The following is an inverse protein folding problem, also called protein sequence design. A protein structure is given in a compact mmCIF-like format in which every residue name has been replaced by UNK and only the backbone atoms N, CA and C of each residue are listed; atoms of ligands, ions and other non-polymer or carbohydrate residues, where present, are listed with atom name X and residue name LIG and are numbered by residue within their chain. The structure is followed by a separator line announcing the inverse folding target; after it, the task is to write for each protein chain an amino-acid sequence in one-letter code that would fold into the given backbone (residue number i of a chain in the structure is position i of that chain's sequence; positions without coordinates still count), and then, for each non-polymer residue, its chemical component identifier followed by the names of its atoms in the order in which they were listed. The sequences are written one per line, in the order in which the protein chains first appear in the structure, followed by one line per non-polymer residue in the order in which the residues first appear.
data_IF_374013599665
#
_entry.id   IF_374013599665
#
_cell.length_a   1.000
_cell.length_b   1.000
_cell.length_c   1.000
_cell.angle_alpha   90.00
_cell.angle_beta   90.00
_cell.angle_gamma   90.00
#
_symmetry.space_group_name_H-M   'P 1'
#
loop_
_entity.id
_entity.type
_entity.pdbx_description
1 polymer ?
#
# COMPACT_ATOMS: atom_id res chain seq x y z
N UNK A 1 -9.75 16.37 -30.15
CA UNK A 1 -9.60 16.06 -28.63
C UNK A 1 -10.65 14.26 -28.56
N UNK A 2 -10.08 13.27 -28.31
CA UNK A 2 -10.72 12.31 -27.94
C UNK A 2 -10.07 11.45 -26.55
N UNK A 3 -10.22 11.27 -25.60
CA UNK A 3 -9.80 10.53 -24.62
C UNK A 3 -10.49 9.28 -24.53
N UNK A 4 -9.59 8.03 -25.08
CA UNK A 4 -9.91 6.92 -25.22
C UNK A 4 -9.36 6.00 -24.28
N UNK A 5 -10.49 5.20 -23.64
CA UNK A 5 -10.38 4.17 -22.14
C UNK A 5 -10.08 2.92 -22.65
N UNK A 6 -8.71 2.73 -21.61
CA UNK A 6 -8.41 1.28 -21.27
C UNK A 6 -7.36 0.70 -20.27
N UNK A 7 -8.50 0.92 -19.00
CA UNK A 7 -7.49 0.35 -18.05
C UNK A 7 -8.43 -1.15 -18.06
N UNK A 8 -7.74 -2.53 -17.94
CA UNK A 8 -7.81 -3.65 -17.75
C UNK A 8 -7.84 -4.04 -16.68
N UNK A 9 -9.07 -4.63 -16.26
CA UNK A 9 -8.67 -5.73 -15.33
C UNK A 9 -8.19 -6.41 -14.48
N UNK A 10 -7.65 -6.50 -13.44
CA UNK A 10 -5.85 -7.46 -13.04
C UNK A 10 -7.00 -8.60 -11.89
N UNK A 11 -7.08 -9.21 -12.34
CA UNK A 11 -7.17 -10.81 -11.21
C UNK A 11 -5.70 -11.31 -11.77
N UNK A 12 -5.44 -11.91 -10.40
CA UNK A 12 -3.97 -12.87 -10.33
C UNK A 12 -4.06 -13.48 -11.37
N UNK A 13 -2.16 -12.84 -11.18
CA UNK A 13 -1.11 -14.26 -11.89
C UNK A 13 0.12 -13.53 -11.21
N UNK A 14 1.14 -13.96 -10.40
CA UNK A 14 2.70 -14.13 -10.61
C UNK A 14 3.69 -13.42 -11.63
N UNK A 15 3.98 -12.03 -11.68
CA UNK A 15 5.09 -11.88 -12.14
C UNK A 15 6.33 -10.99 -11.08
N UNK A 16 7.09 -11.42 -11.23
CA UNK A 16 8.39 -10.68 -10.13
C UNK A 16 8.81 -9.67 -11.48
N UNK A 17 8.37 -8.31 -12.00
CA UNK A 17 8.79 -7.43 -12.71
C UNK A 17 9.14 -6.41 -11.47
N UNK A 18 10.75 -6.38 -12.17
CA UNK A 18 11.54 -5.29 -11.00
C UNK A 18 10.65 -3.80 -11.57
N UNK A 19 9.90 -3.07 -10.69
CA UNK A 19 9.62 -1.66 -10.85
C UNK A 19 11.24 -0.75 -11.41
N UNK A 20 10.77 -0.66 -12.44
CA UNK A 20 11.33 0.68 -13.01
C UNK A 20 10.75 2.10 -12.79
N UNK A 21 11.30 2.19 -11.58
CA UNK A 21 11.11 3.23 -10.59
C UNK A 21 11.82 4.15 -11.65
N UNK A 22 10.92 5.42 -11.95
CA UNK A 22 11.33 6.55 -12.06
C UNK A 22 12.24 7.54 -10.70
N UNK A 23 13.23 7.71 -11.22
CA UNK A 23 14.57 8.18 -10.61
C UNK A 23 14.42 9.24 -9.55
N UNK A 24 12.93 10.07 -10.08
CA UNK A 24 12.79 11.06 -9.73
C UNK A 24 11.16 11.30 -8.75
N UNK A 25 10.84 10.00 -7.78
CA UNK A 25 9.33 10.31 -7.30
C UNK A 25 9.88 10.62 -5.33
N UNK A 26 9.73 12.15 -5.41
CA UNK A 26 9.66 12.05 -3.74
C UNK A 26 9.09 11.20 -2.82
N UNK A 27 9.35 11.05 -1.82
CA UNK A 27 8.96 9.74 -0.48
C UNK A 27 7.74 10.18 -0.16
N UNK A 28 6.65 9.26 -0.37
CA UNK A 28 4.93 9.91 -0.44
C UNK A 28 5.19 9.41 1.51
N UNK A 29 4.19 9.70 1.61
CA UNK A 29 3.52 9.87 2.92
C UNK A 29 2.88 8.73 3.59
N UNK A 30 3.29 7.72 3.58
CA UNK A 30 3.10 6.38 4.00
C UNK A 30 1.86 6.23 5.04
N UNK A 31 2.39 6.92 6.16
CA UNK A 31 1.50 7.55 7.34
C UNK A 31 -0.09 7.35 7.15
N UNK A 32 -0.56 7.90 5.43
CA UNK A 32 -2.20 7.91 5.27
C UNK A 32 -2.73 6.59 5.40
N UNK A 33 -1.77 5.61 5.57
CA UNK A 33 -2.49 4.04 5.86
C UNK A 33 -2.53 3.88 6.85
N UNK A 34 -3.90 2.71 7.26
CA UNK A 34 -4.31 3.06 8.60
C UNK A 34 -3.25 1.55 8.93
N UNK A 35 -2.71 2.05 10.63
CA UNK A 35 -1.28 0.68 11.07
C UNK A 35 -0.36 1.39 10.83
N UNK A 36 0.09 2.15 9.61
CA UNK A 36 1.46 2.97 9.27
C UNK A 36 1.59 3.90 10.11
N UNK A 37 2.51 3.84 11.35
CA UNK A 37 2.84 4.82 12.07
C UNK A 37 4.31 5.74 11.48
N UNK A 38 4.44 6.81 12.08
CA UNK A 38 5.92 7.43 12.04
C UNK A 38 6.97 6.77 12.07
N UNK A 39 7.31 5.28 12.99
CA UNK A 39 7.89 4.29 12.84
C UNK A 39 8.33 3.20 12.17
N UNK A 40 6.90 2.57 11.71
CA UNK A 40 6.83 1.78 10.26
C UNK A 40 6.90 2.51 8.74
N UNK A 41 7.05 3.35 8.91
CA UNK A 41 7.02 4.32 7.60
C UNK A 41 9.15 4.47 8.02
N UNK A 42 9.40 4.63 8.70
CA UNK A 42 10.76 4.84 8.86
C UNK A 42 11.58 3.56 8.26
N UNK A 43 11.00 2.34 9.12
CA UNK A 43 11.26 1.29 8.88
C UNK A 43 11.29 0.61 7.51
N UNK A 44 10.59 0.72 7.13
CA UNK A 44 9.74 0.87 5.41
C UNK A 44 10.96 1.30 4.57
N UNK A 45 11.03 2.69 4.62
CA UNK A 45 11.91 3.54 4.11
C UNK A 45 13.72 3.03 4.33
N UNK A 46 14.06 2.41 5.36
CA UNK A 46 15.41 1.53 5.45
C UNK A 46 15.70 0.54 4.43
N UNK A 47 13.88 0.02 4.13
CA UNK A 47 13.85 -1.31 3.40
C UNK A 47 13.69 -1.01 1.68
N UNK A 48 13.76 0.11 1.88
CA UNK A 48 13.93 0.70 0.55
C UNK A 48 12.49 0.91 -0.29
N UNK A 49 11.66 1.12 0.54
CA UNK A 49 9.97 1.26 0.68
C UNK A 49 9.70 2.85 0.76
N UNK A 50 9.46 3.68 -0.03
CA UNK A 50 9.34 4.94 -0.15
C UNK A 50 8.27 5.47 -0.49
N UNK A 51 7.40 5.00 -1.51
CA UNK A 51 6.11 5.10 -2.13
C UNK A 51 5.13 4.36 -1.70
N UNK A 52 3.79 5.01 -1.99
CA UNK A 52 2.69 4.08 -2.06
C UNK A 52 2.58 2.80 -2.93
N UNK A 53 3.24 3.10 -3.94
CA UNK A 53 3.57 2.19 -5.07
C UNK A 53 4.26 1.29 -4.73
N UNK A 54 5.64 0.81 -4.52
CA UNK A 54 6.46 0.42 -4.11
C UNK A 54 5.72 -0.41 -2.78
N UNK A 55 5.04 0.12 -1.81
CA UNK A 55 4.44 -1.13 -0.75
C UNK A 55 3.30 -1.43 -1.71
N UNK A 56 2.69 -0.86 -2.04
CA UNK A 56 1.34 -1.84 -2.87
C UNK A 56 1.84 -3.12 -3.63
N UNK A 57 3.97 -3.43 -4.10
CA UNK A 57 3.89 -3.89 -4.85
C UNK A 57 4.67 -5.24 -3.64
N UNK A 58 4.87 -4.67 -3.11
CA UNK A 58 5.41 -5.35 -1.48
C UNK A 58 4.54 -6.05 -1.36
N UNK A 59 4.99 -7.62 -0.96
CA UNK A 59 4.56 -8.70 -0.47
C UNK A 59 4.18 -8.26 1.03
N UNK A 60 3.08 -8.74 1.54
CA UNK A 60 2.30 -8.74 2.88
C UNK A 60 3.48 -10.11 3.70
N UNK A 61 4.42 -11.00 3.50
CA UNK A 61 5.47 -12.03 3.78
C UNK A 61 6.59 -10.91 3.80
N UNK A 62 6.95 -10.19 2.64
CA UNK A 62 7.75 -9.02 2.91
C UNK A 62 7.96 -8.06 4.09
N UNK A 63 6.87 -7.74 4.30
CA UNK A 63 6.64 -6.33 5.30
C UNK A 63 6.21 -7.11 6.92
N UNK A 64 5.86 -8.61 6.77
CA UNK A 64 5.53 -9.17 8.25
C UNK A 64 6.57 -9.22 8.52
N UNK A 65 7.64 -10.00 7.85
CA UNK A 65 9.56 -9.92 8.35
C UNK A 65 10.16 -9.33 8.59
N UNK A 66 9.61 -7.96 7.50
CA UNK A 66 10.65 -6.08 8.28
C UNK A 66 9.96 -6.05 9.47
N UNK A 67 8.17 -6.28 9.77
CA UNK A 67 7.65 -6.07 11.49
C UNK A 67 8.32 -6.62 12.29
N UNK A 68 8.98 -7.86 12.32
CA UNK A 68 9.28 -9.31 13.18
C UNK A 68 10.66 -8.74 13.54
N UNK A 69 11.52 -8.30 12.08
CA UNK A 69 12.36 -7.59 12.71
C UNK A 69 12.88 -6.47 13.22
N UNK A 70 11.87 -5.27 12.94
CA UNK A 70 11.89 -4.52 14.16
C UNK A 70 11.47 -4.75 15.55
N UNK A 71 10.43 -5.66 16.06
CA UNK A 71 10.43 -6.53 17.46
C UNK A 71 8.63 -6.14 17.29
N UNK A 72 8.41 -6.56 18.82
CA UNK A 72 6.61 -7.46 18.97
C UNK A 72 6.14 -6.11 19.03
N UNK A 73 6.30 -5.12 19.20
CA UNK A 73 5.60 -4.10 19.53
C UNK A 73 4.93 -3.55 17.57
N UNK A 74 5.74 -3.97 16.84
CA UNK A 74 4.71 -3.57 15.09
C UNK A 74 4.17 -4.94 14.56
N UNK A 75 4.43 -6.09 14.94
CA UNK A 75 3.47 -7.34 15.01
C UNK A 75 2.07 -7.71 14.64
N UNK A 76 1.55 -6.41 16.21
CA UNK A 76 0.41 -6.35 16.49
C UNK A 76 -0.59 -5.54 15.48
N UNK A 77 -0.27 -4.76 14.00
CA UNK A 77 -0.74 -3.90 12.92
C UNK A 77 -0.93 -5.64 12.02
N UNK A 78 -1.84 -5.56 10.92
CA UNK A 78 -2.35 -6.42 10.51
C UNK A 78 -1.64 -5.86 8.74
N UNK A 79 -0.83 -6.11 8.29
CA UNK A 79 0.33 -5.95 6.74
C UNK A 79 -0.83 -6.33 5.52
N UNK A 80 -1.77 -6.88 6.10
CA UNK A 80 -2.65 -8.03 4.92
C UNK A 80 -3.42 -6.86 4.27
N UNK A 81 -3.59 -5.82 5.11
CA UNK A 81 -4.53 -4.65 4.41
C UNK A 81 -3.71 -3.34 4.01
N UNK A 82 -2.39 -2.90 4.02
CA UNK A 82 -1.61 -1.81 3.60
C UNK A 82 -1.51 -2.06 1.99
N UNK A 83 -0.52 -3.17 1.48
CA UNK A 83 -1.05 -3.12 -0.31
C UNK A 83 -2.25 -3.04 -1.26
N UNK A 84 -3.35 -2.95 -0.32
CA UNK A 84 -4.57 -2.70 -0.78
C UNK A 84 -4.92 -1.00 -0.56
N UNK A 85 -4.30 -0.63 0.60
CA UNK A 85 -4.37 0.63 1.00
C UNK A 85 -3.65 1.87 0.20
N UNK A 86 -2.49 1.30 -0.15
CA UNK A 86 -1.24 1.73 -1.12
C UNK A 86 -1.39 2.23 -2.45
N UNK A 87 -2.25 0.65 -2.78
CA UNK A 87 -2.75 1.17 -4.41
C UNK A 87 -3.96 2.25 -4.07
N UNK A 88 -4.73 2.49 -3.15
CA UNK A 88 -6.18 3.24 -3.44
C UNK A 88 -5.66 4.49 -2.77
N UNK A 89 -4.49 4.51 -2.04
CA UNK A 89 -3.49 5.88 -2.00
C UNK A 89 -2.49 6.60 -2.64
N UNK A 90 -2.15 5.21 -3.74
CA UNK A 90 -1.50 5.72 -5.00
C UNK A 90 -2.28 6.25 -6.01
N UNK A 91 -3.42 6.10 -6.20
CA UNK A 91 -4.83 6.27 -7.55
C UNK A 91 -5.15 7.09 -6.85
N UNK A 92 -4.45 8.19 -6.13
CA UNK A 92 -5.80 9.33 -5.41
C UNK A 92 -7.20 9.46 -5.06
N UNK A 93 -7.51 7.76 -4.92
CA UNK A 93 -9.13 7.50 -4.62
C UNK A 93 -9.21 7.38 -3.35
N UNK A 94 -8.70 8.47 -2.44
CA UNK A 94 -9.24 9.01 -0.61
C UNK A 94 -11.03 8.61 -0.79
N UNK A 95 -11.63 9.21 -1.74
CA UNK A 95 -13.22 8.50 -1.86
C UNK A 95 -13.63 7.46 -1.61
N UNK A 96 -12.95 6.77 -2.36
CA UNK A 96 -13.28 5.12 -3.17
C UNK A 96 -12.70 4.32 -1.47
N UNK A 97 -11.54 4.86 -0.66
CA UNK A 97 -11.00 4.30 0.41
C UNK A 97 -11.94 4.79 1.46
N UNK A 98 -12.41 5.98 1.41
CA UNK A 98 -13.72 6.50 2.48
C UNK A 98 -15.03 5.49 2.70
N UNK A 99 -15.81 5.12 1.23
CA UNK A 99 -16.59 4.50 0.90
C UNK A 99 -16.12 2.72 0.70
N UNK A 100 -15.46 2.50 0.78
CA UNK A 100 -15.10 1.16 1.78
C UNK A 100 -14.80 1.32 2.63
N UNK A 101 -14.50 1.83 3.60
CA UNK A 101 -14.42 1.79 5.18
C UNK A 101 -15.50 2.10 5.79
N UNK A 102 -16.70 2.72 5.03
CA UNK A 102 -18.38 3.37 5.24
C UNK A 102 -18.82 2.01 5.08
N UNK A 103 -18.80 1.10 4.09
CA UNK A 103 -19.35 -0.14 3.76
C UNK A 103 -19.25 -1.30 4.70
N UNK A 104 -17.82 -1.13 5.10
CA UNK A 104 -17.43 -2.29 5.98
C UNK A 104 -17.79 -1.97 7.45
N UNK A 105 -17.47 -0.88 7.70
CA UNK A 105 -18.36 -0.06 9.13
C UNK A 105 -20.37 -0.52 9.10
N UNK A 106 -20.72 -0.26 8.25
CA UNK A 106 -21.83 0.40 7.93
C UNK A 106 -22.61 -1.77 7.52
N UNK A 107 -22.65 -2.28 8.17
CA UNK A 107 -23.16 -3.99 8.20
C UNK A 107 -24.38 -4.24 7.54
N UNK A 108 -24.35 -4.06 6.30
CA UNK A 108 -25.40 -4.24 5.54
C UNK A 108 -25.51 -5.80 5.40
N UNK A 109 -25.93 -6.36 6.37
CA UNK A 109 -27.42 -7.24 6.45
C UNK A 109 -28.77 -7.09 5.72
#
# INVERSE_FOLDING_TARGET
MTYNTNQPIATSATRTVYPTTSPNTEPDNLKLIDGIGPKIEELFNKEGIYTYEQLAEASVIRMAGILKKAGPRFQIQNPSSWPKQAAFARDHKWEELAQLKLSLMAGKV
#
